data_IF_129961456373
#
_entry.id   IF_129961456373
#
_cell.length_a   1.000
_cell.length_b   1.000
_cell.length_c   1.000
_cell.angle_alpha   90.00
_cell.angle_beta   90.00
_cell.angle_gamma   90.00
#
_symmetry.space_group_name_H-M   'P 1'
#
loop_
_entity.id
_entity.type
_entity.pdbx_description
1 polymer ?
#
# COMPACT_ATOMS: atom_id res chain seq x y z
N UNK A 1 4.82 17.46 -6.67
CA UNK A 1 3.42 16.67 -5.74
C UNK A 1 3.17 16.15 -7.02
N UNK A 2 3.37 14.69 -6.33
CA UNK A 2 2.78 13.27 -7.38
C UNK A 2 1.71 13.62 -7.70
N UNK A 3 0.38 13.83 -7.38
CA UNK A 3 -1.06 14.34 -7.21
C UNK A 3 -1.47 14.54 -6.49
N UNK A 4 -2.91 14.57 -6.63
CA UNK A 4 -3.30 15.76 -5.57
C UNK A 4 -4.95 14.18 -5.47
N UNK A 5 -4.76 13.64 -4.08
CA UNK A 5 -5.73 12.79 -3.89
C UNK A 5 -6.82 12.89 -2.84
N UNK A 6 -8.14 12.47 -3.65
CA UNK A 6 -9.01 13.21 -3.47
C UNK A 6 -9.78 12.16 -1.79
N UNK A 7 -9.05 10.55 -2.24
CA UNK A 7 -9.40 10.12 -1.31
C UNK A 7 -8.89 10.49 0.30
N UNK A 8 -7.69 10.80 0.36
CA UNK A 8 -7.10 11.13 1.35
C UNK A 8 -7.10 12.44 1.71
N UNK A 9 -8.07 13.13 0.90
CA UNK A 9 -8.17 14.46 1.40
C UNK A 9 -6.18 15.56 1.11
N UNK A 10 -5.95 15.21 0.68
CA UNK A 10 -4.43 15.79 0.46
C UNK A 10 -3.61 15.69 -0.65
N UNK A 11 -2.69 16.42 -0.73
CA UNK A 11 -1.47 15.83 -1.77
C UNK A 11 -0.70 14.80 -1.25
N UNK A 12 -0.22 13.74 -2.39
CA UNK A 12 1.25 12.78 -2.28
C UNK A 12 1.98 13.21 -3.18
N UNK A 13 3.01 13.22 -2.20
CA UNK A 13 4.17 13.69 -2.85
C UNK A 13 5.65 12.74 -2.11
N UNK A 14 6.65 13.21 -1.96
CA UNK A 14 7.65 12.41 -2.01
C UNK A 14 8.01 12.78 -0.19
N UNK A 15 7.41 13.48 1.07
CA UNK A 15 6.77 13.12 2.33
C UNK A 15 5.94 12.62 2.57
N UNK A 16 5.25 12.18 1.72
CA UNK A 16 4.00 11.31 2.41
C UNK A 16 3.87 9.92 1.52
N UNK A 17 4.81 9.69 0.34
CA UNK A 17 4.78 8.80 -0.20
C UNK A 17 4.54 7.28 0.28
N UNK A 18 5.55 7.20 1.13
CA UNK A 18 5.65 5.90 2.14
C UNK A 18 4.33 6.10 2.92
N UNK A 19 3.52 6.32 3.40
CA UNK A 19 2.28 6.88 3.89
C UNK A 19 1.28 6.26 3.41
N UNK A 20 1.47 6.54 1.97
CA UNK A 20 0.39 6.40 0.91
C UNK A 20 0.49 5.17 0.43
N UNK A 21 1.37 4.58 0.09
CA UNK A 21 1.63 2.91 -0.03
C UNK A 21 1.22 2.04 1.25
N UNK A 22 1.89 2.41 2.37
CA UNK A 22 1.25 1.60 3.11
C UNK A 22 -0.32 1.75 3.05
N UNK A 23 -0.70 2.46 3.48
CA UNK A 23 -2.62 2.83 3.22
C UNK A 23 -2.88 1.53 2.39
N UNK A 24 -2.15 1.70 0.75
CA UNK A 24 -3.05 0.98 0.15
C UNK A 24 -2.81 -0.36 0.25
N UNK A 25 -1.45 -0.68 0.25
CA UNK A 25 -1.33 -1.90 0.61
C UNK A 25 -1.95 -2.61 1.95
N UNK A 26 -1.95 -2.02 3.10
CA UNK A 26 -3.16 -2.60 4.15
C UNK A 26 -4.75 -2.40 3.70
N UNK A 27 -5.21 -1.73 2.82
CA UNK A 27 -6.13 -1.90 2.68
C UNK A 27 -6.56 -2.95 1.62
N UNK A 28 -5.59 -3.28 0.45
CA UNK A 28 -5.33 -4.33 -0.26
C UNK A 28 -5.12 -5.60 0.72
N UNK A 29 -4.44 -5.46 1.78
CA UNK A 29 -4.29 -7.04 2.23
C UNK A 29 -5.60 -7.28 3.01
N UNK A 30 -6.25 -5.99 3.58
CA UNK A 30 -7.78 -6.43 4.43
C UNK A 30 -9.15 -6.44 3.66
N UNK A 31 -8.77 -6.13 2.23
CA UNK A 31 -9.88 -6.51 1.08
C UNK A 31 -10.05 -7.80 1.11
N UNK A 32 -8.53 -8.41 0.40
CA UNK A 32 -8.28 -9.38 0.33
C UNK A 32 -8.35 -11.06 2.11
N UNK A 33 -8.49 -10.47 2.76
CA UNK A 33 -8.66 -11.07 4.26
C UNK A 33 -10.33 -11.31 4.34
N UNK A 34 -10.76 -10.03 4.20
CA UNK A 34 -12.24 -10.01 4.17
C UNK A 34 -12.91 -11.15 2.88
N UNK A 35 -12.22 -10.90 1.65
CA UNK A 35 -12.79 -12.07 1.09
C UNK A 35 -12.32 -13.95 1.47
N UNK A 36 -11.08 -13.73 1.60
CA UNK A 36 -10.81 -14.98 2.37
C UNK A 36 -11.86 -15.64 3.49
N UNK A 37 -12.17 -15.13 4.58
CA UNK A 37 -13.30 -15.20 5.29
C UNK A 37 -14.88 -14.85 5.03
N UNK A 38 -14.79 -14.63 3.94
CA UNK A 38 -16.14 -14.55 3.07
C UNK A 38 -16.45 -15.83 2.53
N UNK A 39 -15.41 -16.34 1.86
CA UNK A 39 -15.22 -17.73 1.02
C UNK A 39 -15.67 -18.91 2.31
N UNK A 40 -14.75 -18.97 3.50
CA UNK A 40 -15.16 -19.92 4.41
C UNK A 40 -16.70 -19.90 4.96
N UNK A 41 -17.01 -18.57 5.32
CA UNK A 41 -18.25 -18.00 5.92
C UNK A 41 -19.42 -19.20 4.79
N UNK A 42 -19.11 -18.65 3.64
CA UNK A 42 -20.20 -19.25 2.48
C UNK A 42 -19.96 -21.54 2.58
N UNK A 43 -18.39 -21.76 2.44
CA UNK A 43 -18.46 -22.62 2.62
C UNK A 43 -18.95 -23.73 3.89
N UNK A 44 -18.86 -22.95 5.12
CA UNK A 44 -19.20 -23.26 6.47
C UNK A 44 -20.87 -23.55 6.08
N UNK A 45 -21.61 -22.06 5.66
CA UNK A 45 -23.16 -21.88 5.52
C UNK A 45 -23.56 -22.86 4.25
N UNK A 46 -22.67 -23.54 3.52
CA UNK A 46 -23.40 -24.91 2.85
C UNK A 46 -23.27 -26.02 3.44
N UNK A 47 -21.67 -26.05 3.74
CA UNK A 47 -22.17 -27.39 5.04
C UNK A 47 -23.06 -27.54 5.60
N UNK A 48 -23.26 -26.58 6.38
CA UNK A 48 -24.70 -26.61 7.70
C UNK A 48 -25.64 -26.08 6.81
N UNK A 49 -26.88 -26.14 7.64
CA UNK A 49 -28.04 -25.42 7.49
C UNK A 49 -28.37 -23.91 7.46
N UNK A 50 -28.05 -23.15 6.46
CA UNK A 50 -27.94 -21.64 6.15
C UNK A 50 -29.03 -21.37 7.25
N UNK A 51 -29.84 -21.66 7.91
CA UNK A 51 -30.79 -21.15 9.01
C UNK A 51 -30.23 -21.29 10.59
N UNK A 52 -28.79 -22.13 10.80
CA UNK A 52 -28.24 -22.05 11.59
C UNK A 52 -27.34 -21.38 11.76
N UNK A 53 -26.26 -20.46 10.33
CA UNK A 53 -25.08 -20.14 10.39
C UNK A 53 -25.47 -18.55 9.89
N UNK A 54 -26.91 -18.00 9.68
CA UNK A 54 -27.12 -16.62 9.43
C UNK A 54 -27.17 -15.94 10.78
N UNK A 55 -26.69 -15.04 11.41
CA UNK A 55 -27.22 -14.29 12.31
C UNK A 55 -28.42 -13.10 11.92
N UNK A 56 -28.43 -12.75 11.46
CA UNK A 56 -30.11 -12.74 10.65
C UNK A 56 -30.78 -13.09 9.71
N UNK A 57 -31.91 -13.15 9.32
CA UNK A 57 -32.49 -13.54 8.84
C UNK A 57 -31.83 -14.15 6.75
N UNK A 58 -32.05 -15.35 6.42
CA UNK A 58 -31.11 -15.98 5.25
C UNK A 58 -31.05 -15.13 4.36
N UNK A 59 -32.13 -14.17 3.91
CA UNK A 59 -32.14 -13.24 2.47
C UNK A 59 -31.30 -12.31 3.00
N UNK A 60 -31.50 -11.71 4.32
CA UNK A 60 -30.90 -10.19 4.76
C UNK A 60 -29.00 -11.02 4.68
N UNK A 61 -28.65 -11.79 5.01
CA UNK A 61 -27.20 -12.18 5.28
C UNK A 61 -27.31 -12.13 3.86
N UNK A 62 -27.64 -12.84 3.22
CA UNK A 62 -27.45 -13.21 1.56
C UNK A 62 -26.93 -11.60 0.84
N UNK A 63 -28.00 -10.67 1.62
CA UNK A 63 -27.73 -9.33 0.67
C UNK A 63 -26.30 -8.69 0.78
N UNK A 64 -26.23 -8.98 2.26
CA UNK A 64 -25.22 -8.22 3.10
C UNK A 64 -23.83 -8.94 2.30
N UNK A 65 -23.55 -9.73 2.23
CA UNK A 65 -22.54 -10.92 1.33
C UNK A 65 -22.22 -10.50 0.20
N UNK A 66 -22.93 -10.09 -0.13
CA UNK A 66 -23.03 -9.35 -1.68
C UNK A 66 -22.43 -8.28 -2.09
N UNK A 67 -22.91 -7.58 -1.12
CA UNK A 67 -22.09 -5.87 -0.69
C UNK A 67 -20.93 -6.05 -0.21
N UNK A 68 -20.14 -6.63 1.01
CA UNK A 68 -18.96 -7.27 1.47
C UNK A 68 -18.21 -7.92 -0.26
N UNK A 69 -18.99 -8.57 -0.67
CA UNK A 69 -18.12 -9.22 -1.60
C UNK A 69 -17.60 -8.37 -2.76
N UNK A 70 -18.92 -7.22 -3.28
CA UNK A 70 -18.74 -6.26 -3.99
C UNK A 70 -17.25 -5.06 -3.79
N UNK A 71 -17.78 -4.67 -2.12
CA UNK A 71 -16.88 -3.89 -1.92
C UNK A 71 -15.23 -4.22 -1.91
N UNK A 72 -15.15 -5.77 -0.92
CA UNK A 72 -13.82 -6.36 -0.77
C UNK A 72 -13.40 -6.43 -2.11
N UNK A 73 -13.82 -6.96 -3.56
CA UNK A 73 -13.07 -7.02 -4.36
C UNK A 73 -12.91 -5.53 -5.05
N UNK A 74 -13.75 -4.59 -5.25
CA UNK A 74 -13.21 -3.20 -5.80
C UNK A 74 -12.41 -2.72 -5.08
N UNK A 75 -12.12 -2.74 -4.27
CA UNK A 75 -11.23 -1.93 -2.76
C UNK A 75 -10.08 -2.66 -3.00
N UNK A 76 -10.07 -4.10 -3.37
CA UNK A 76 -8.45 -4.87 -3.46
C UNK A 76 -8.15 -4.39 -4.74
N UNK A 77 -8.78 -4.73 -6.07
CA UNK A 77 -8.47 -4.44 -6.87
C UNK A 77 -7.71 -2.77 -7.38
N UNK A 78 -8.67 -1.43 -6.97
CA UNK A 78 -8.26 -0.34 -6.74
C UNK A 78 -7.01 0.08 -6.43
N UNK A 79 -6.62 -0.58 -4.88
CA UNK A 79 -5.71 -0.67 -3.99
C UNK A 79 -4.65 -0.99 -4.58
N UNK A 80 -4.41 -2.17 -5.14
CA UNK A 80 -3.61 -3.22 -5.60
C UNK A 80 -2.97 -1.97 -7.09
N UNK A 81 -3.88 -1.57 -7.84
CA UNK A 81 -3.45 -1.14 -8.76
C UNK A 81 -2.82 0.43 -8.28
N UNK A 82 -3.23 1.17 -7.35
CA UNK A 82 -2.57 2.07 -6.75
C UNK A 82 -1.37 1.95 -6.17
N UNK A 83 -1.39 0.91 -5.24
CA UNK A 83 0.27 0.06 -5.13
C UNK A 83 0.93 -0.06 -5.72
N UNK A 84 0.38 -0.74 -6.60
CA UNK A 84 2.11 -0.97 -7.92
C UNK A 84 2.23 0.58 -8.96
N UNK A 85 1.08 1.21 -9.31
CA UNK A 85 1.21 2.50 -9.92
C UNK A 85 2.59 3.36 -9.23
N UNK A 86 2.48 3.37 -7.63
CA UNK A 86 3.58 4.23 -7.06
C UNK A 86 4.59 3.55 -7.09
N UNK A 87 4.88 1.55 -6.64
CA UNK A 87 6.04 1.50 -6.62
C UNK A 87 6.69 1.44 -7.98
N UNK A 88 5.68 1.59 -9.31
CA UNK A 88 6.48 1.42 -10.49
C UNK A 88 6.43 3.07 -10.53
N UNK A 89 6.26 4.11 -9.93
CA UNK A 89 7.03 5.30 -10.03
C UNK A 89 7.91 5.27 -9.49
N UNK A 90 8.41 4.89 -8.16
CA UNK A 90 9.91 4.71 -7.78
C UNK A 90 10.96 4.17 -8.73
N UNK A 91 10.21 2.93 -9.31
CA UNK A 91 11.08 2.27 -10.17
C UNK A 91 11.51 3.19 -11.27
N UNK A 92 10.69 3.56 -12.00
CA UNK A 92 11.00 4.82 -13.41
C UNK A 92 11.66 5.44 -13.03
N UNK A 93 11.58 6.60 -11.84
CA UNK A 93 12.25 7.36 -11.36
C UNK A 93 13.36 7.25 -11.11
N UNK A 94 14.18 6.23 -10.78
CA UNK A 94 15.60 5.71 -11.00
C UNK A 94 15.88 4.79 -12.79
N UNK A 95 14.87 4.52 -13.19
CA UNK A 95 15.66 5.10 -14.66
C UNK A 95 15.76 6.08 -15.20
N UNK A 96 15.28 6.81 -14.74
CA UNK A 96 15.42 8.36 -15.19
C UNK A 96 16.68 8.72 -14.98
N UNK A 97 17.16 8.97 -13.24
CA UNK A 97 18.23 9.37 -12.86
C UNK A 97 19.54 8.45 -13.75
N UNK A 98 19.47 7.01 -14.02
CA UNK A 98 20.25 6.27 -14.76
C UNK A 98 20.57 6.53 -15.91
N UNK A 99 19.34 6.78 -16.96
CA UNK A 99 19.42 7.74 -18.47
C UNK A 99 20.05 8.35 -18.07
N UNK A 100 20.33 10.11 -17.25
CA UNK A 100 20.77 10.90 -17.03
C UNK A 100 22.19 10.85 -16.42
N UNK A 101 22.58 9.68 -16.18
CA UNK A 101 23.93 9.48 -15.41
C UNK A 101 24.56 8.67 -16.53
N UNK A 102 24.13 7.94 -17.73
CA UNK A 102 24.56 7.12 -18.94
C UNK A 102 25.67 5.89 -18.48
N UNK A 103 25.03 5.46 -17.53
CA UNK A 103 25.30 4.41 -17.04
C UNK A 103 24.87 2.81 -16.81
N UNK A 104 25.53 1.62 -17.69
CA UNK A 104 24.82 0.31 -18.26
C UNK A 104 25.46 -0.76 -17.20
N UNK A 105 24.52 -0.89 -16.44
CA UNK A 105 24.93 -2.29 -16.05
C UNK A 105 23.36 -2.80 -15.23
N UNK A 106 22.95 -3.50 -15.63
CA UNK A 106 21.51 -4.08 -14.83
C UNK A 106 21.92 -5.02 -13.61
N UNK A 107 23.02 -5.33 -12.72
CA UNK A 107 22.90 -5.92 -11.77
C UNK A 107 23.31 -4.96 -10.84
N UNK A 108 23.75 -3.85 -11.38
CA UNK A 108 23.57 -2.60 -10.52
C UNK A 108 22.12 -1.89 -10.53
N UNK A 109 21.40 -2.12 -11.22
CA UNK A 109 19.95 -1.49 -11.08
C UNK A 109 19.19 -2.39 -9.98
N UNK A 110 19.51 -3.31 -10.05
CA UNK A 110 18.20 -4.15 -8.77
C UNK A 110 18.96 -3.65 -7.37
N UNK A 111 20.29 -3.31 -7.19
CA UNK A 111 20.83 -2.77 -6.26
C UNK A 111 20.38 -0.63 -6.23
N UNK A 112 20.03 -0.34 -7.17
CA UNK A 112 19.84 1.01 -7.40
C UNK A 112 18.17 1.08 -6.73
N UNK A 113 17.70 -0.01 -7.20
CA UNK A 113 16.03 -0.16 -7.02
C UNK A 113 15.87 -0.14 -5.26
N UNK A 114 16.97 -1.27 -4.63
CA UNK A 114 16.46 -1.28 -3.18
C UNK A 114 17.24 -0.36 -2.40
N UNK A 115 18.06 0.86 -2.66
CA UNK A 115 18.78 2.06 -2.58
C UNK A 115 17.58 2.55 -2.77
N UNK A 116 16.32 3.25 -3.75
CA UNK A 116 15.72 4.00 -3.60
C UNK A 116 14.50 3.63 -2.82
N UNK A 117 13.98 2.14 -2.80
CA UNK A 117 12.97 1.53 -1.86
C UNK A 117 13.71 2.56 -0.49
N UNK A 118 14.93 2.13 -0.14
CA UNK A 118 15.72 2.52 1.20
C UNK A 118 15.27 4.00 1.30
N UNK A 119 15.33 4.92 0.17
CA UNK A 119 15.07 6.50 0.67
C UNK A 119 13.61 6.85 0.99
N UNK A 120 12.37 5.62 0.53
CA UNK A 120 11.34 5.93 0.92
C UNK A 120 10.74 5.22 1.99
N UNK A 121 11.14 4.11 2.83
CA UNK A 121 10.95 3.66 3.55
C UNK A 121 11.61 2.92 4.53
N UNK A 122 13.02 3.73 4.63
CA UNK A 122 14.02 3.99 5.52
C UNK A 122 15.59 3.01 4.88
N UNK A 123 16.60 3.60 5.65
CA UNK A 123 17.98 3.15 5.33
C UNK A 123 18.06 1.20 6.06
N UNK A 124 17.01 0.95 7.27
CA UNK A 124 17.12 -0.24 7.51
C UNK A 124 16.32 -0.89 7.32
N UNK A 125 16.49 -2.08 6.29
CA UNK A 125 15.21 -3.47 6.03
C UNK A 125 15.17 -4.14 6.28
N UNK A 126 13.90 -4.20 7.36
CA UNK A 126 13.27 -4.22 8.60
C UNK A 126 11.76 -4.17 8.41
N UNK A 127 11.30 -4.75 9.96
CA UNK A 127 9.77 -4.31 10.42
C UNK A 127 9.04 -3.20 10.36
N UNK A 128 10.36 -2.59 10.28
CA UNK A 128 10.21 -0.69 10.22
C UNK A 128 9.62 0.03 8.91
N UNK A 129 9.67 -1.18 7.73
CA UNK A 129 9.28 -0.59 6.30
C UNK A 129 7.62 -0.78 6.50
N UNK A 130 7.21 -1.41 6.79
CA UNK A 130 5.86 -1.77 7.08
C UNK A 130 5.09 -1.40 8.23
N UNK A 131 5.98 -0.26 9.37
CA UNK A 131 5.42 0.48 10.36
C UNK A 131 5.26 1.99 9.76
N UNK A 132 3.52 2.35 9.84
CA UNK A 132 3.27 3.32 9.54
C UNK A 132 4.04 4.59 10.44
N UNK A 133 4.10 4.19 11.64
CA UNK A 133 4.57 5.18 12.58
C UNK A 133 6.24 5.22 12.56
N UNK A 134 6.77 4.41 11.61
CA UNK A 134 8.35 4.83 11.68
C UNK A 134 8.57 6.58 10.33
N UNK A 135 9.79 6.94 10.83
CA UNK A 135 9.64 8.50 10.04
C UNK A 135 10.49 8.07 8.67
N UNK A 136 10.24 8.05 7.56
CA UNK A 136 11.25 8.49 6.15
C UNK A 136 12.67 9.01 6.71
N UNK A 137 13.56 8.20 6.37
CA UNK A 137 14.55 9.05 6.43
C UNK A 137 15.09 10.26 6.00
N UNK A 138 14.27 11.08 4.98
CA UNK A 138 14.72 12.06 4.49
C UNK A 138 13.77 13.29 4.77
N UNK A 139 13.20 12.74 6.11
CA UNK A 139 12.39 13.54 7.01
C UNK A 139 13.09 14.05 8.11
N UNK A 140 14.16 12.59 8.58
CA UNK A 140 15.09 12.99 10.02
C UNK A 140 16.17 13.86 9.19
N UNK A 141 16.68 13.89 8.07
CA UNK A 141 18.05 14.44 7.03
C UNK A 141 17.82 16.28 6.67
N UNK A 142 16.05 16.28 6.47
CA UNK A 142 15.77 17.60 6.69
C UNK A 142 15.32 18.79 8.03
N UNK A 143 15.05 18.06 8.81
CA UNK A 143 15.38 18.20 10.52
C UNK A 143 16.68 18.79 11.22
N UNK A 144 17.58 17.59 10.48
CA UNK A 144 18.58 17.77 11.04
C UNK A 144 19.78 18.98 9.68
N UNK A 145 19.64 19.58 8.83
CA UNK A 145 19.90 20.05 8.07
C UNK A 145 19.02 21.40 8.72
N UNK A 146 17.86 21.64 8.77
CA UNK A 146 17.03 22.78 9.66
C UNK A 146 17.74 23.35 10.53
N UNK A 147 18.15 22.35 11.57
CA UNK A 147 18.39 22.34 13.05
C UNK A 147 20.05 23.03 12.69
N UNK A 148 20.80 22.90 11.63
CA UNK A 148 22.29 23.60 11.25
C UNK A 148 22.56 24.80 11.14
N UNK A 149 20.90 25.50 10.29
CA UNK A 149 20.80 26.89 9.80
C UNK A 149 20.83 27.59 10.74
N UNK A 150 20.61 27.18 11.69
CA UNK A 150 19.55 28.18 13.05
C UNK A 150 20.74 28.45 14.29
N UNK A 151 22.10 28.25 13.79
CA UNK A 151 22.92 28.91 14.88
C UNK A 151 24.00 29.55 14.16
#
# INVERSE_FOLDING_TARGET
MDHHCVFVNNCVGQNNQKYFILFTFYTCVISIYALILLGIHISTCIKSDWTACATWSPPATIILLIFLAFEAISFSVFTAIMTGTQLYSIYTDITGIESFKGEKNDVRRHSSFISSLKMVFGSQVGLTWFNPFSKPVNLITQNDERVTFDV
#
